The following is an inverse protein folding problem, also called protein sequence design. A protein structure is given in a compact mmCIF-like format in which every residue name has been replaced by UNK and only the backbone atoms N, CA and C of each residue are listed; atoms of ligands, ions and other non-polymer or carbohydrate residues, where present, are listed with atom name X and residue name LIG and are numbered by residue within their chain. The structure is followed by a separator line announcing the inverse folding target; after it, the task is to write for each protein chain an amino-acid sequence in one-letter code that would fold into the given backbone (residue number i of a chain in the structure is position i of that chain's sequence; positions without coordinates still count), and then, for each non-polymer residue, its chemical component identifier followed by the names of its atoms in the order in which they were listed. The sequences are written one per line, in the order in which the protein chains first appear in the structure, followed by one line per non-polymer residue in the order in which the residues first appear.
data_IF_565142512361
#
_entry.id   IF_565142512361
#
_cell.length_a   1.000
_cell.length_b   1.000
_cell.length_c   1.000
_cell.angle_alpha   90.00
_cell.angle_beta   90.00
_cell.angle_gamma   90.00
#
_symmetry.space_group_name_H-M   'P 1'
#
loop_
_entity.id
_entity.type
_entity.pdbx_description
1 polymer ?
#
# COMPACT_ATOMS: atom_id res chain seq x y z
N UNK A 1 -12.72 7.79 18.29
CA UNK A 1 -12.20 6.82 17.52
C UNK A 1 -10.86 7.00 17.02
N UNK A 2 -10.28 5.83 17.26
CA UNK A 2 -8.86 5.42 17.04
C UNK A 2 -8.34 5.57 15.80
N UNK A 3 -7.21 6.67 15.56
CA UNK A 3 -6.45 6.73 14.26
C UNK A 3 -5.85 5.26 13.77
N UNK A 4 -6.61 4.78 12.40
CA UNK A 4 -6.24 3.77 11.77
C UNK A 4 -5.13 3.28 11.36
N UNK A 5 -4.07 2.05 11.65
CA UNK A 5 -2.98 1.65 11.59
C UNK A 5 -2.66 1.81 9.84
N UNK A 6 -1.41 1.81 9.25
CA UNK A 6 -0.97 2.18 8.08
C UNK A 6 -1.63 0.23 7.34
N UNK A 7 -1.80 -0.71 7.89
CA UNK A 7 -2.34 -2.02 7.26
C UNK A 7 -3.69 -1.44 7.02
N UNK A 8 -4.45 -1.11 8.00
CA UNK A 8 -5.65 -1.30 7.88
C UNK A 8 -5.97 0.12 6.56
N UNK A 9 -4.89 0.85 6.39
CA UNK A 9 -5.33 2.15 5.33
C UNK A 9 -4.71 0.77 3.81
N UNK A 10 -4.15 0.27 3.86
CA UNK A 10 -3.58 -1.12 2.77
C UNK A 10 -4.58 -1.63 2.84
N UNK A 11 -5.37 -2.38 3.74
CA UNK A 11 -6.75 -3.02 3.37
C UNK A 11 -7.37 -1.94 2.70
N UNK A 12 -8.02 -1.33 2.77
CA UNK A 12 -8.69 -0.24 2.81
C UNK A 12 -8.81 0.02 1.54
N UNK A 13 -7.40 0.27 0.78
CA UNK A 13 -6.90 0.39 -0.56
C UNK A 13 -7.25 -0.71 -1.36
N UNK A 14 -6.79 -1.82 -0.77
CA UNK A 14 -7.14 -3.06 -1.62
C UNK A 14 -8.67 -3.76 -1.54
N UNK A 15 -9.49 -3.32 -0.73
CA UNK A 15 -10.82 -3.36 -1.42
C UNK A 15 -11.20 -2.66 -1.92
N UNK A 16 -11.01 -1.29 -2.05
CA UNK A 16 -11.51 -0.33 -3.00
C UNK A 16 -10.98 -0.76 -4.33
N UNK A 17 -9.56 -1.03 -4.53
CA UNK A 17 -8.81 -1.43 -5.46
C UNK A 17 -9.87 -2.26 -6.18
N UNK A 18 -10.22 -3.53 -5.73
CA UNK A 18 -10.68 -5.17 -6.01
C UNK A 18 -12.53 -4.67 -6.28
N UNK A 19 -13.06 -3.78 -6.22
CA UNK A 19 -14.28 -3.16 -6.66
C UNK A 19 -14.07 -2.58 -7.69
N UNK A 20 -13.51 -1.57 -8.16
CA UNK A 20 -12.80 -1.05 -9.20
C UNK A 20 -12.35 -1.94 -10.02
N UNK A 21 -11.82 -2.93 -10.36
CA UNK A 21 -10.52 -3.77 -11.15
C UNK A 21 -11.40 -5.12 -10.86
N UNK A 22 -12.50 -5.20 -11.41
CA UNK A 22 -13.64 -6.58 -11.65
C UNK A 22 -13.57 -6.97 -12.73
N UNK A 23 -12.59 -6.36 -13.44
CA UNK A 23 -12.39 -6.12 -15.04
C UNK A 23 -11.31 -7.16 -15.89
N UNK A 24 -10.23 -6.74 -15.17
CA UNK A 24 -8.76 -6.94 -15.54
C UNK A 24 -8.43 -8.75 -15.25
N UNK A 25 -8.89 -9.45 -15.14
CA UNK A 25 -8.36 -10.86 -15.60
C UNK A 25 -7.03 -11.11 -14.83
N UNK A 26 -6.59 -10.72 -13.32
CA UNK A 26 -5.47 -10.20 -12.50
C UNK A 26 -3.93 -9.70 -13.15
N UNK A 27 -3.89 -9.38 -14.30
CA UNK A 27 -3.38 -8.32 -15.06
C UNK A 27 -3.78 -6.67 -14.73
N UNK A 28 -2.71 -6.31 -13.82
CA UNK A 28 -2.69 -4.79 -13.92
C UNK A 28 -1.12 -4.30 -13.18
N UNK A 29 -0.76 -3.86 -14.42
CA UNK A 29 0.48 -3.38 -14.08
C UNK A 29 0.60 -1.74 -13.37
N UNK A 30 -0.40 -1.26 -13.21
CA UNK A 30 -0.76 0.20 -12.98
C UNK A 30 -0.94 -0.15 -11.29
N UNK A 31 -0.97 -0.95 -10.47
CA UNK A 31 -1.54 -1.24 -9.08
C UNK A 31 -0.87 -0.44 -8.40
N UNK A 32 0.54 -0.41 -8.16
CA UNK A 32 1.07 0.47 -7.58
C UNK A 32 1.16 2.37 -7.36
N UNK A 33 0.26 2.43 -9.16
CA UNK A 33 0.53 3.48 -8.94
C UNK A 33 -0.67 3.94 -8.50
N UNK A 34 -1.70 3.47 -8.80
CA UNK A 34 -3.32 3.50 -7.89
C UNK A 34 -3.50 3.66 -6.41
N UNK A 35 -2.33 2.60 -6.08
CA UNK A 35 -2.22 2.66 -4.44
C UNK A 35 -1.52 3.94 -4.03
N UNK A 36 -0.56 3.98 -4.68
CA UNK A 36 0.32 5.23 -4.48
C UNK A 36 -0.57 6.84 -4.02
N UNK A 37 -1.36 6.81 -5.73
CA UNK A 37 -2.14 8.05 -5.17
C UNK A 37 -3.46 7.90 -4.02
N UNK A 38 -4.11 6.77 -4.35
CA UNK A 38 -5.07 6.32 -2.93
C UNK A 38 -4.45 6.91 -1.37
N UNK A 39 -3.73 6.37 -1.40
CA UNK A 39 -3.08 6.12 -0.01
C UNK A 39 -2.62 7.97 -0.14
N UNK A 40 -2.24 8.88 -0.56
CA UNK A 40 -1.42 9.99 -0.17
C UNK A 40 -2.53 10.70 -0.79
N UNK A 41 -3.84 10.79 -1.66
CA UNK A 41 -4.49 11.79 -1.34
C UNK A 41 -5.74 11.43 -0.86
N UNK A 42 -6.26 10.24 -0.03
CA UNK A 42 -7.44 9.90 0.45
C UNK A 42 -7.41 9.00 1.31
N UNK A 43 -6.61 8.65 1.77
CA UNK A 43 -6.23 8.41 3.15
C UNK A 43 -5.10 9.11 4.01
N UNK A 44 -5.08 8.60 5.27
CA UNK A 44 -4.73 9.61 6.57
C UNK A 44 -2.94 8.84 6.55
N UNK A 45 -2.49 8.45 5.67
CA UNK A 45 -1.69 7.75 5.35
C UNK A 45 -0.21 9.10 5.69
N UNK A 46 -0.31 10.12 4.99
CA UNK A 46 0.62 11.09 4.94
C UNK A 46 0.60 11.77 6.67
N UNK A 47 -0.65 11.63 7.39
CA UNK A 47 -0.16 12.21 8.63
C UNK A 47 -0.09 10.63 9.71
N UNK A 48 -0.34 9.69 9.37
CA UNK A 48 0.78 8.73 10.20
C UNK A 48 2.05 8.90 10.20
N UNK A 49 2.38 9.36 8.49
CA UNK A 49 4.36 9.31 8.43
C UNK A 49 4.84 10.75 8.91
N UNK A 50 3.76 11.83 9.09
CA UNK A 50 4.53 12.84 10.08
C UNK A 50 4.63 13.53 8.49
N UNK A 51 4.07 13.51 7.39
CA UNK A 51 4.56 14.56 5.93
C UNK A 51 4.05 13.24 5.30
N UNK A 52 3.72 13.92 3.81
CA UNK A 52 3.35 13.09 2.66
C UNK A 52 4.78 12.58 1.89
N UNK A 53 4.92 11.35 1.64
CA UNK A 53 6.07 10.85 0.90
C UNK A 53 6.22 11.44 -0.66
N UNK A 54 7.08 11.85 -1.26
CA UNK A 54 7.61 11.64 -2.77
C UNK A 54 6.40 10.49 -3.73
N UNK A 55 5.28 10.84 -4.38
CA UNK A 55 4.67 9.73 -4.65
C UNK A 55 5.33 8.63 -5.55
N UNK A 56 6.23 9.16 -6.44
CA UNK A 56 7.37 7.97 -7.19
C UNK A 56 8.22 7.23 -6.36
N UNK A 57 8.28 8.12 -4.72
CA UNK A 57 9.07 6.82 -3.79
C UNK A 57 8.11 5.73 -3.38
N UNK A 58 7.04 6.30 -2.95
CA UNK A 58 5.78 5.34 -2.62
C UNK A 58 5.36 4.33 -3.47
N UNK A 59 5.49 4.79 -4.78
CA UNK A 59 4.90 3.54 -5.93
C UNK A 59 6.32 2.50 -6.25
N UNK A 60 7.83 3.19 -5.98
CA UNK A 60 8.62 2.39 -6.18
C UNK A 60 8.69 1.39 -4.28
N UNK A 61 8.27 1.76 -3.92
CA UNK A 61 8.40 1.03 -1.84
C UNK A 61 7.51 -0.04 -2.59
N UNK A 62 6.11 0.32 -2.91
CA UNK A 62 5.13 -0.70 -3.17
C UNK A 62 5.98 -1.78 -4.22
N UNK A 63 6.09 -1.38 -5.31
CA UNK A 63 6.98 -2.42 -6.23
C UNK A 63 7.94 -3.17 -5.41
N UNK A 64 8.95 -2.71 -4.38
CA UNK A 64 9.83 -3.39 -4.14
C UNK A 64 9.11 -4.32 -2.73
N UNK A 65 8.58 -3.69 -1.66
CA UNK A 65 7.72 -5.18 -1.08
C UNK A 65 6.94 -6.01 -1.46
N UNK A 66 6.43 -6.15 -2.83
CA UNK A 66 5.86 -6.78 -3.04
C UNK A 66 6.52 -8.22 -3.84
N UNK A 67 7.95 -7.70 -4.47
CA UNK A 67 8.82 -8.61 -4.68
C UNK A 67 9.38 -9.29 -3.26
N UNK A 68 9.59 -8.29 -2.50
CA UNK A 68 10.11 -9.09 -1.33
C UNK A 68 9.13 -10.07 -0.26
N UNK A 69 7.90 -9.78 -0.49
CA UNK A 69 7.07 -10.51 0.14
C UNK A 69 6.51 -11.63 -0.37
N UNK A 70 6.84 -11.88 -1.80
CA UNK A 70 6.44 -12.83 -2.84
C UNK A 70 8.16 -13.99 -3.11
N UNK A 71 9.38 -12.97 -2.39
CA UNK A 71 10.70 -14.03 -2.44
C UNK A 71 10.71 -14.42 -1.27
N UNK A 72 10.27 -13.79 -0.11
CA UNK A 72 10.30 -14.32 1.17
C UNK A 72 9.26 -15.34 1.54
N UNK A 73 8.23 -14.96 1.07
CA UNK A 73 7.07 -16.05 1.38
C UNK A 73 6.61 -16.16 2.57
N UNK A 74 6.81 -14.71 3.33
CA UNK A 74 6.42 -14.69 5.13
C UNK A 74 4.95 -15.18 5.43
N UNK A 75 4.88 -16.19 6.85
CA UNK A 75 3.54 -16.53 7.17
C UNK A 75 2.99 -15.19 7.32
N UNK A 76 3.28 -14.19 7.28
CA UNK A 76 2.69 -12.72 8.24
C UNK A 76 1.86 -12.20 7.16
N UNK A 77 0.57 -11.51 7.03
CA UNK A 77 -0.14 -10.90 6.07
C UNK A 77 0.48 -9.73 5.27
N UNK A 78 -0.08 -9.67 4.19
CA UNK A 78 1.03 -8.62 3.55
C UNK A 78 0.58 -6.97 3.82
N UNK A 79 -0.66 -7.06 4.21
CA UNK A 79 -0.78 -5.60 4.77
C UNK A 79 0.39 -5.38 6.35
N UNK A 80 0.19 -6.27 7.09
CA UNK A 80 1.27 -5.57 8.42
C UNK A 80 2.97 -6.00 7.70
N UNK A 81 3.43 -6.99 7.21
CA UNK A 81 4.23 -6.98 6.40
C UNK A 81 4.34 -4.91 5.34
N UNK A 82 3.68 -4.93 5.02
CA UNK A 82 3.94 -3.20 3.98
C UNK A 82 4.07 -2.26 4.75
N UNK A 83 3.16 -2.19 5.44
CA UNK A 83 2.81 -1.54 7.19
C UNK A 83 4.30 -1.24 7.95
N UNK A 84 4.75 -2.30 8.57
CA UNK A 84 6.15 -2.16 9.05
C UNK A 84 7.38 -1.63 8.10
N UNK A 85 7.40 -2.19 6.93
CA UNK A 85 8.13 -1.76 6.07
C UNK A 85 8.27 -0.55 5.63
N UNK A 86 7.24 -0.05 5.51
CA UNK A 86 6.76 1.56 4.83
C UNK A 86 7.18 2.55 6.22
N UNK A 87 7.07 2.13 7.52
CA UNK A 87 6.73 3.03 8.55
C UNK A 87 8.15 2.85 8.90
N UNK A 88 8.86 2.37 8.29
CA UNK A 88 10.52 2.23 8.90
C UNK A 88 11.56 3.08 7.29
N UNK A 89 10.58 3.23 6.61
CA UNK A 89 11.32 4.05 5.35
C UNK A 89 10.78 5.05 4.89
N UNK A 90 10.01 5.47 4.97
CA UNK A 90 9.26 7.19 4.66
C UNK A 90 9.06 7.87 6.04
#
# INVERSE_FOLDING_TARGET
MTEPTIAELLHEAAETHHVVYRITDGDDPDWASWYADWLLTLSELPVLLAGAPVRSALVHALVQLDRNYTAAAPAERWEEFYARELAARL
#
